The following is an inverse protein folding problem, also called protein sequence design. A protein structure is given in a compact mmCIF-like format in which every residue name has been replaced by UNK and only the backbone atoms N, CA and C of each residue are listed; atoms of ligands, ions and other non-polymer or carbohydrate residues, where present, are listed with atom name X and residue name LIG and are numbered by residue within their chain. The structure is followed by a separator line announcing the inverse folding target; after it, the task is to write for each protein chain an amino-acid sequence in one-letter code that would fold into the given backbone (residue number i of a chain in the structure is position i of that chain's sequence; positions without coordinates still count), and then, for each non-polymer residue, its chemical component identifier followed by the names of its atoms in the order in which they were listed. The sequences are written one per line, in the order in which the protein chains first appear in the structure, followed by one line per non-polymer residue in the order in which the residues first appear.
data_IF_168664059803
#
_entry.id   IF_168664059803
#
_cell.length_a   1.000
_cell.length_b   1.000
_cell.length_c   1.000
_cell.angle_alpha   90.00
_cell.angle_beta   90.00
_cell.angle_gamma   90.00
#
_symmetry.space_group_name_H-M   'P 1'
#
loop_
_entity.id
_entity.type
_entity.pdbx_description
1 polymer ?
#
# COMPACT_ATOMS: atom_id res chain seq x y z
N UNK A 1 7.10 30.77 20.49
CA UNK A 1 6.23 29.93 21.34
C UNK A 1 7.10 29.16 22.40
N UNK A 2 7.10 29.02 23.59
CA UNK A 2 7.44 28.41 24.54
C UNK A 2 6.92 26.49 24.34
N UNK A 3 8.27 25.59 24.33
CA UNK A 3 8.25 24.26 24.11
C UNK A 3 7.08 23.28 25.06
N UNK A 4 6.78 23.96 26.55
CA UNK A 4 5.61 23.76 27.35
C UNK A 4 4.69 24.21 26.35
N UNK A 5 4.33 25.24 26.04
CA UNK A 5 2.89 25.21 24.96
C UNK A 5 2.44 24.06 24.54
N UNK A 6 3.37 23.48 23.59
CA UNK A 6 2.98 22.68 22.61
C UNK A 6 2.82 21.19 23.16
N UNK A 7 3.02 21.13 24.65
CA UNK A 7 2.58 19.88 25.37
C UNK A 7 0.71 20.11 25.92
N UNK A 8 1.13 21.55 26.33
CA UNK A 8 -0.53 21.61 26.67
C UNK A 8 -1.15 21.88 25.83
N UNK A 9 -0.78 21.49 24.44
CA UNK A 9 -1.77 22.11 22.99
C UNK A 9 -1.78 20.37 22.74
N UNK A 10 -1.41 19.55 23.10
CA UNK A 10 -1.66 18.09 22.98
C UNK A 10 -0.30 17.49 22.41
N UNK A 11 0.61 18.05 21.87
CA UNK A 11 1.76 17.57 21.27
C UNK A 11 2.70 16.90 22.10
N UNK A 12 3.08 15.90 21.33
CA UNK A 12 4.27 14.98 21.89
C UNK A 12 6.13 16.03 21.62
N UNK A 13 6.96 15.46 22.73
CA UNK A 13 7.82 16.37 22.89
C UNK A 13 8.69 14.81 23.43
N UNK A 14 9.74 14.88 22.97
CA UNK A 14 11.07 14.17 22.70
C UNK A 14 12.38 15.46 23.26
N UNK A 15 12.50 14.92 24.94
CA UNK A 15 14.02 15.78 25.39
C UNK A 15 15.12 14.36 25.85
N UNK A 16 15.90 14.74 24.70
CA UNK A 16 17.25 13.95 25.10
C UNK A 16 18.34 14.69 25.89
N UNK A 17 18.03 14.03 27.14
CA UNK A 17 19.40 14.83 28.07
C UNK A 17 20.49 14.29 27.72
N UNK A 18 21.59 15.24 26.83
CA UNK A 18 22.79 15.93 26.76
C UNK A 18 23.75 16.53 27.92
N UNK A 19 23.09 17.01 28.40
CA UNK A 19 24.16 17.44 29.65
C UNK A 19 22.91 18.07 31.16
N UNK A 20 23.51 17.78 31.82
CA UNK A 20 23.50 18.85 33.23
C UNK A 20 22.61 19.88 33.32
N UNK A 21 22.50 20.88 32.52
CA UNK A 21 21.68 22.11 31.94
C UNK A 21 20.56 21.89 31.58
N UNK A 22 20.11 20.20 30.60
CA UNK A 22 18.66 20.24 30.53
C UNK A 22 18.16 19.89 31.59
N UNK A 23 18.53 19.63 32.90
CA UNK A 23 17.82 19.70 33.44
C UNK A 23 16.71 20.83 33.98
N UNK A 24 17.36 21.77 34.21
CA UNK A 24 16.68 23.09 33.94
C UNK A 24 15.17 23.36 33.42
N UNK A 25 15.80 22.58 32.00
CA UNK A 25 14.79 22.80 30.64
C UNK A 25 13.83 21.72 31.26
N UNK A 26 13.81 20.52 31.37
CA UNK A 26 13.20 19.41 31.89
C UNK A 26 12.19 19.82 32.65
N UNK A 27 13.01 20.69 34.21
CA UNK A 27 12.13 20.95 34.82
C UNK A 27 10.96 22.14 35.03
N UNK A 28 11.44 23.03 33.74
CA UNK A 28 10.70 23.81 33.20
C UNK A 28 9.48 23.66 32.51
N UNK A 29 9.61 22.24 31.49
CA UNK A 29 8.42 21.63 30.59
C UNK A 29 7.67 20.87 32.11
N UNK A 30 7.95 20.43 33.30
CA UNK A 30 6.89 19.50 33.62
C UNK A 30 6.41 20.88 34.93
N UNK A 31 6.79 21.88 34.62
CA UNK A 31 6.41 22.92 35.60
C UNK A 31 6.86 22.52 37.11
N UNK A 32 7.96 22.34 37.28
CA UNK A 32 8.76 22.31 38.65
C UNK A 32 9.94 23.20 38.83
N UNK A 33 10.14 23.77 40.07
CA UNK A 33 11.19 25.00 40.30
C UNK A 33 13.06 24.07 40.32
N UNK A 34 12.95 22.95 39.96
CA UNK A 34 14.26 22.40 39.98
C UNK A 34 14.14 20.78 39.64
N UNK A 35 14.84 20.10 39.02
CA UNK A 35 14.79 18.75 38.86
C UNK A 35 16.78 19.17 39.06
N UNK A 36 17.16 17.53 39.71
CA UNK A 36 18.15 16.89 38.86
C UNK A 36 19.02 16.22 38.21
N UNK A 37 19.65 16.28 37.02
CA UNK A 37 20.13 15.40 36.25
C UNK A 37 21.15 14.93 36.13
N UNK A 38 21.92 14.50 37.47
CA UNK A 38 23.56 14.62 37.53
C UNK A 38 23.92 13.73 36.42
N UNK A 39 25.20 14.26 35.96
CA UNK A 39 25.94 13.01 35.03
C UNK A 39 26.30 11.77 35.76
N UNK A 40 26.31 10.47 35.55
CA UNK A 40 26.34 9.29 36.02
C UNK A 40 27.89 8.93 35.36
N UNK A 41 28.92 8.33 36.51
CA UNK A 41 30.14 7.46 36.03
C UNK A 41 29.83 5.82 36.04
N UNK A 42 29.80 6.06 34.15
CA UNK A 42 30.00 4.53 34.23
C UNK A 42 31.77 4.36 34.11
N UNK A 43 31.73 2.45 34.53
CA UNK A 43 32.96 2.63 34.37
C UNK A 43 33.61 2.44 32.92
N UNK A 44 32.73 1.32 32.56
CA UNK A 44 33.02 1.37 30.45
C UNK A 44 32.10 2.06 29.65
N UNK A 45 30.44 1.39 30.04
CA UNK A 45 28.97 1.76 29.62
C UNK A 45 28.12 1.17 30.04
N UNK A 46 27.18 1.60 29.90
CA UNK A 46 25.71 1.07 30.28
C UNK A 46 25.23 0.60 29.01
N UNK A 47 24.11 -0.38 29.16
CA UNK A 47 23.74 -0.73 27.99
C UNK A 47 21.66 -0.99 29.03
N UNK A 48 20.88 -0.68 27.65
CA UNK A 48 19.32 -1.01 27.97
C UNK A 48 19.05 -2.55 28.58
N UNK A 49 18.58 -2.93 29.74
CA UNK A 49 18.62 -4.22 30.44
C UNK A 49 17.24 -4.39 30.57
N UNK A 50 16.31 -3.74 30.86
CA UNK A 50 14.66 -3.75 31.39
C UNK A 50 13.90 -2.89 30.28
N UNK A 51 13.10 -3.55 29.38
CA UNK A 51 12.60 -2.98 28.51
C UNK A 51 11.31 -3.15 28.66
N UNK A 52 10.34 -2.20 29.02
CA UNK A 52 8.49 -2.76 28.34
C UNK A 52 8.45 -2.84 26.91
N UNK A 53 8.49 -4.08 26.40
CA UNK A 53 7.87 -4.27 24.53
C UNK A 53 6.50 -4.66 24.95
N UNK A 54 5.73 -4.22 26.05
CA UNK A 54 4.15 -4.49 25.56
C UNK A 54 3.70 -2.33 25.76
N UNK A 55 4.88 -1.47 25.56
CA UNK A 55 4.67 -0.54 25.14
C UNK A 55 4.73 -0.09 23.61
N UNK A 56 3.89 0.84 23.07
CA UNK A 56 3.54 0.92 21.72
C UNK A 56 4.91 1.89 20.79
N UNK A 57 5.92 2.18 21.49
CA UNK A 57 7.08 2.67 21.10
C UNK A 57 7.66 1.63 21.04
N UNK A 58 8.24 0.41 21.81
CA UNK A 58 8.72 -0.85 21.35
C UNK A 58 7.89 -2.19 20.39
N UNK A 59 6.92 -1.57 20.12
CA UNK A 59 6.08 -2.68 19.53
C UNK A 59 6.77 -3.22 18.41
N UNK A 60 7.82 -2.42 17.44
CA UNK A 60 8.50 -2.51 16.16
C UNK A 60 9.76 -3.95 16.72
N UNK A 61 9.81 -4.13 18.28
CA UNK A 61 10.97 -4.80 18.89
C UNK A 61 10.47 -5.78 19.61
N UNK A 62 9.25 -6.03 19.46
CA UNK A 62 8.54 -7.05 20.52
C UNK A 62 8.36 -9.01 19.97
N UNK A 63 9.14 -8.49 18.66
CA UNK A 63 9.85 -10.68 18.10
C UNK A 63 11.30 -10.61 18.98
N UNK A 64 11.43 -11.13 19.51
CA UNK A 64 12.81 -11.98 19.99
C UNK A 64 13.86 -11.61 19.26
N UNK A 65 13.65 -11.79 18.29
CA UNK A 65 14.79 -11.78 16.75
C UNK A 65 15.59 -10.19 16.74
N UNK A 66 14.46 -9.07 17.68
CA UNK A 66 14.54 -7.79 17.39
C UNK A 66 14.49 -7.32 18.91
N UNK A 67 14.56 -7.85 19.88
CA UNK A 67 14.77 -7.38 21.07
C UNK A 67 15.86 -7.48 21.79
N UNK A 68 16.81 -7.94 21.43
CA UNK A 68 18.44 -7.30 21.82
C UNK A 68 18.86 -5.92 21.94
N UNK A 69 18.88 -5.60 22.83
CA UNK A 69 19.49 -3.87 23.36
C UNK A 69 20.78 -3.90 23.70
N UNK A 70 21.17 -5.14 24.03
CA UNK A 70 22.66 -5.19 24.74
C UNK A 70 24.30 -4.44 23.56
N UNK A 71 23.88 -4.58 22.74
CA UNK A 71 24.97 -3.95 22.00
C UNK A 71 24.93 -2.62 21.50
N UNK A 72 23.71 -1.43 22.33
CA UNK A 72 24.20 -0.06 22.18
C UNK A 72 24.77 0.37 23.26
N UNK A 73 26.24 0.83 23.44
CA UNK A 73 26.35 1.27 24.41
C UNK A 73 26.57 2.98 25.05
N UNK A 74 25.64 3.18 25.65
CA UNK A 74 25.94 4.42 26.75
C UNK A 74 27.09 5.06 27.75
N UNK A 75 27.74 5.74 26.89
CA UNK A 75 28.92 6.31 27.89
C UNK A 75 28.77 7.20 28.46
N UNK A 76 27.07 8.11 28.55
CA UNK A 76 27.18 9.31 29.31
C UNK A 76 25.60 9.09 29.62
N UNK A 77 25.16 9.36 30.50
CA UNK A 77 24.08 9.31 30.96
C UNK A 77 23.24 10.38 32.22
N UNK A 78 22.17 10.67 32.47
CA UNK A 78 21.65 11.61 33.35
C UNK A 78 21.00 10.26 34.07
N UNK A 79 20.96 10.80 35.84
CA UNK A 79 20.57 9.79 36.42
C UNK A 79 19.07 10.85 36.77
N UNK A 80 18.10 10.19 36.63
CA UNK A 80 16.59 10.62 36.70
C UNK A 80 15.50 9.96 38.04
N UNK A 81 15.88 10.44 39.09
CA UNK A 81 15.32 9.86 40.15
C UNK A 81 13.08 9.53 39.45
N UNK A 82 12.77 8.64 39.43
CA UNK A 82 11.15 8.33 39.23
C UNK A 82 10.46 9.49 40.41
N UNK A 83 10.68 9.51 42.09
CA UNK A 83 9.91 10.36 42.25
C UNK A 83 9.68 11.65 42.23
N UNK A 84 11.01 12.39 41.32
CA UNK A 84 10.72 13.57 40.81
C UNK A 84 9.57 13.61 39.55
N UNK A 85 9.24 12.72 39.28
CA UNK A 85 7.98 12.64 37.77
C UNK A 85 6.96 12.02 38.24
N UNK A 86 6.02 12.78 39.50
CA UNK A 86 4.51 11.53 39.25
C UNK A 86 3.90 11.94 38.31
N UNK A 87 3.35 10.38 38.27
CA UNK A 87 2.77 10.54 36.67
C UNK A 87 3.83 9.56 35.74
N UNK A 88 4.99 9.31 35.71
CA UNK A 88 6.00 9.01 34.67
C UNK A 88 5.85 7.76 34.59
N UNK A 89 5.54 7.34 33.48
CA UNK A 89 5.78 5.55 32.95
C UNK A 89 7.54 5.25 33.10
N UNK A 90 8.11 4.59 33.61
CA UNK A 90 9.88 3.99 33.43
C UNK A 90 9.28 3.30 31.78
N UNK A 91 9.90 3.18 30.84
CA UNK A 91 9.85 1.94 29.29
C UNK A 91 10.93 1.75 29.39
N UNK A 92 11.96 2.26 29.87
CA UNK A 92 13.35 1.19 29.96
C UNK A 92 14.05 1.89 30.82
N UNK A 93 15.11 0.89 31.39
CA UNK A 93 16.14 1.26 32.57
C UNK A 93 17.47 0.55 32.27
N UNK A 94 18.47 1.53 32.68
CA UNK A 94 19.66 0.88 32.10
C UNK A 94 20.10 -0.46 33.00
N UNK A 95 21.17 -1.18 32.84
CA UNK A 95 21.73 -2.04 33.54
C UNK A 95 22.02 -1.81 34.90
N UNK A 96 22.22 -0.48 35.35
CA UNK A 96 22.44 -0.08 36.86
C UNK A 96 20.81 0.04 37.24
N UNK A 97 19.70 -0.43 36.22
CA UNK A 97 18.60 -0.12 37.52
C UNK A 97 18.26 1.40 37.56
N UNK A 98 18.71 2.82 36.48
CA UNK A 98 18.44 3.48 36.81
C UNK A 98 17.25 3.52 35.13
N UNK A 99 16.43 5.04 35.06
CA UNK A 99 15.66 4.80 33.83
C UNK A 99 16.46 5.67 32.75
N UNK A 100 16.24 4.86 31.79
CA UNK A 100 16.79 5.75 30.24
C UNK A 100 15.91 6.16 29.64
N UNK A 101 14.61 5.65 29.60
CA UNK A 101 13.58 5.98 28.82
C UNK A 101 12.16 6.67 29.72
N UNK A 102 11.53 7.67 29.88
CA UNK A 102 10.69 8.47 31.25
C UNK A 102 9.47 8.74 29.92
N UNK A 103 8.09 8.09 29.68
CA UNK A 103 7.08 8.74 29.30
C UNK A 103 6.15 9.54 30.68
N UNK A 104 5.82 10.70 30.30
CA UNK A 104 4.92 11.16 31.12
C UNK A 104 3.57 12.13 30.36
N UNK A 105 2.61 12.32 31.08
CA UNK A 105 1.29 13.09 30.33
C UNK A 105 1.91 14.83 31.10
N UNK A 106 2.02 15.39 29.79
CA UNK A 106 1.73 17.34 30.29
C UNK A 106 1.14 18.07 29.56
N UNK A 107 -0.31 18.39 30.48
CA UNK A 107 -1.19 19.07 30.10
C UNK A 107 -1.78 18.14 28.87
N UNK A 108 -2.37 18.25 27.72
CA UNK A 108 -3.00 17.12 26.69
C UNK A 108 -2.17 16.74 25.88
N UNK A 109 -1.00 16.62 26.13
CA UNK A 109 0.55 16.39 25.34
C UNK A 109 1.13 15.36 26.09
N UNK A 110 2.17 14.48 25.97
CA UNK A 110 3.11 13.62 25.84
C UNK A 110 4.48 13.94 25.79
N UNK A 111 5.01 13.93 27.40
CA UNK A 111 6.76 14.44 27.11
C UNK A 111 7.66 12.90 27.07
N UNK A 112 8.60 12.73 26.62
CA UNK A 112 9.20 11.79 26.27
C UNK A 112 10.55 12.09 26.63
N UNK A 113 11.37 11.55 28.00
CA UNK A 113 12.92 11.79 28.29
C UNK A 113 13.77 10.73 27.98
N UNK A 114 14.72 11.16 27.37
CA UNK A 114 15.58 9.81 27.20
C UNK A 114 17.00 10.26 28.08
N UNK A 115 17.11 9.82 29.07
CA UNK A 115 18.39 9.89 29.96
C UNK A 115 19.69 10.51 29.60
N UNK A 116 20.14 9.79 27.91
CA UNK A 116 21.24 10.18 27.55
C UNK A 116 21.09 10.89 26.14
N UNK A 117 22.30 11.04 25.66
CA UNK A 117 22.14 11.90 24.13
C UNK A 117 22.08 10.98 23.05
N UNK A 118 21.26 10.96 22.18
CA UNK A 118 21.63 10.02 21.00
C UNK A 118 22.60 10.15 20.02
N UNK A 119 23.82 11.23 20.15
CA UNK A 119 24.76 11.36 19.33
C UNK A 119 26.26 10.82 20.16
N UNK A 120 26.56 10.26 19.00
CA UNK A 120 27.92 9.49 19.54
C UNK A 120 28.50 9.60 21.01
N UNK A 121 28.79 11.38 21.30
CA UNK A 121 29.24 11.97 22.40
C UNK A 121 29.22 11.05 23.61
N UNK A 122 27.55 9.93 23.88
CA UNK A 122 26.67 10.35 24.63
C UNK A 122 26.46 8.74 24.44
N UNK A 123 26.25 7.98 23.47
CA UNK A 123 25.58 6.91 22.99
C UNK A 123 25.61 6.69 21.92
N UNK A 124 25.71 4.90 21.58
CA UNK A 124 25.38 4.59 20.31
C UNK A 124 24.10 4.45 19.40
N UNK A 125 23.24 4.94 20.59
CA UNK A 125 21.74 5.09 20.06
C UNK A 125 21.14 5.22 18.75
N UNK A 126 22.18 6.49 18.06
CA UNK A 126 21.49 6.79 16.66
C UNK A 126 22.50 6.17 15.50
N UNK A 127 23.20 5.30 15.96
CA UNK A 127 24.01 4.42 14.63
C UNK A 127 23.40 3.28 14.73
N UNK A 128 22.48 2.67 15.92
CA UNK A 128 22.23 1.27 15.88
C UNK A 128 21.19 1.44 14.92
N UNK A 129 20.48 -0.20 14.12
CA UNK A 129 19.75 -0.58 13.76
C UNK A 129 18.48 -0.28 14.30
N UNK A 130 18.31 -0.01 15.86
CA UNK A 130 16.91 0.30 16.37
C UNK A 130 16.57 1.85 16.31
N UNK A 131 17.20 2.76 16.41
CA UNK A 131 16.79 3.77 15.99
C UNK A 131 16.02 4.17 15.51
N UNK A 132 15.76 4.18 14.01
CA UNK A 132 15.23 4.30 12.86
C UNK A 132 13.61 4.07 13.58
N UNK A 133 13.89 2.82 13.74
CA UNK A 133 12.10 2.44 14.22
C UNK A 133 11.14 2.80 15.13
N UNK A 134 12.63 3.58 16.17
CA UNK A 134 12.31 3.55 17.42
C UNK A 134 11.76 5.50 17.32
N UNK A 135 12.45 6.06 16.56
CA UNK A 135 12.01 7.48 16.19
C UNK A 135 10.93 7.36 15.55
N UNK A 136 10.48 6.59 14.56
CA UNK A 136 8.85 6.14 13.32
C UNK A 136 7.84 6.05 14.60
N UNK A 137 8.06 5.07 15.42
CA UNK A 137 6.96 4.38 16.94
C UNK A 137 6.77 5.70 17.18
N UNK A 138 7.70 6.67 17.68
CA UNK A 138 7.49 8.02 18.69
C UNK A 138 6.96 8.79 17.70
N UNK A 139 6.95 9.27 16.63
CA UNK A 139 6.59 9.80 15.72
C UNK A 139 4.57 9.36 15.46
N UNK A 140 4.70 8.07 14.92
CA UNK A 140 2.90 7.83 15.39
C UNK A 140 2.10 7.85 16.38
N UNK A 141 3.27 7.46 17.68
CA UNK A 141 2.80 7.96 19.25
C UNK A 141 2.35 9.21 18.91
N UNK A 142 3.30 10.07 18.69
CA UNK A 142 3.11 11.56 18.58
C UNK A 142 1.83 12.27 18.22
N UNK A 143 1.05 11.48 16.86
CA UNK A 143 0.22 11.56 15.79
C UNK A 143 0.39 12.25 14.88
N UNK A 144 1.97 12.23 14.50
CA UNK A 144 2.71 13.17 13.45
C UNK A 144 2.40 11.87 12.22
N UNK A 145 2.61 10.44 12.16
CA UNK A 145 2.18 10.04 11.67
C UNK A 145 0.46 9.05 11.71
N UNK A 146 -0.41 9.87 11.28
CA UNK A 146 -1.65 9.12 10.74
C UNK A 146 -1.71 8.36 9.42
N UNK A 147 -1.24 7.05 10.00
CA UNK A 147 -2.01 6.39 8.61
C UNK A 147 -3.06 6.69 7.91
N UNK A 148 -3.18 8.03 6.74
CA UNK A 148 -4.23 8.05 6.07
C UNK A 148 -4.37 6.58 4.80
N UNK A 149 -5.25 6.22 4.92
CA UNK A 149 -5.08 5.20 4.56
C UNK A 149 -5.66 6.07 2.91
N UNK A 150 -4.62 6.14 1.57
CA UNK A 150 -5.28 7.45 0.58
C UNK A 150 -5.59 5.90 -0.73
N UNK A 151 -5.33 4.68 -0.36
CA UNK A 151 -6.05 3.52 -1.30
C UNK A 151 -7.32 3.24 -0.93
N UNK A 152 -8.35 2.87 -1.69
CA UNK A 152 -9.60 2.83 -1.24
C UNK A 152 -10.19 2.18 -2.37
N UNK A 153 -10.89 1.04 -2.43
CA UNK A 153 -11.46 0.29 -3.17
C UNK A 153 -12.82 1.04 -3.77
N UNK A 154 -13.42 0.90 -5.09
CA UNK A 154 -15.35 1.56 -5.52
C UNK A 154 -15.89 0.64 -4.82
N UNK A 155 -16.67 1.60 -3.86
CA UNK A 155 -18.05 1.47 -3.11
C UNK A 155 -17.37 1.85 -1.85
N UNK A 156 -16.01 1.80 -1.93
CA UNK A 156 -15.87 2.40 0.02
C UNK A 156 -17.03 3.53 -0.18
N UNK A 157 -17.02 4.03 1.54
CA UNK A 157 -17.14 5.53 2.07
C UNK A 157 -15.88 5.53 2.49
N UNK A 158 -15.35 6.88 1.61
CA UNK A 158 -13.76 7.46 2.42
C UNK A 158 -14.43 8.65 2.88
N UNK A 159 -13.80 8.70 4.95
CA UNK A 159 -13.60 10.08 5.25
C UNK A 159 -12.89 10.91 4.91
N UNK A 160 -13.64 12.24 4.53
CA UNK A 160 -13.15 13.22 4.37
C UNK A 160 -12.48 14.32 5.66
N UNK A 161 -11.45 14.68 5.28
CA UNK A 161 -10.76 15.97 6.44
C UNK A 161 -11.94 17.19 6.24
N UNK A 162 -12.77 17.29 6.98
CA UNK A 162 -13.44 18.63 7.03
C UNK A 162 -13.10 19.14 8.10
N UNK A 163 -13.02 20.73 7.72
CA UNK A 163 -12.61 21.33 8.67
C UNK A 163 -13.78 22.58 9.11
N UNK A 164 -15.10 22.20 9.65
CA UNK A 164 -16.52 23.10 9.61
C UNK A 164 -16.68 24.02 8.65
N UNK A 165 -16.09 23.28 7.28
CA UNK A 165 -16.33 24.08 5.92
C UNK A 165 -16.85 22.76 4.98
N UNK A 166 -17.72 23.12 3.81
CA UNK A 166 -18.24 22.58 2.87
C UNK A 166 -17.10 21.99 2.24
N UNK A 167 -16.82 20.90 2.09
CA UNK A 167 -15.77 20.23 1.34
C UNK A 167 -16.35 20.19 -0.28
N UNK A 168 -15.58 20.34 -1.37
CA UNK A 168 -15.39 20.67 -2.60
C UNK A 168 -14.83 19.49 -3.08
N UNK A 169 -14.92 18.17 -3.71
CA UNK A 169 -14.90 16.95 -4.13
C UNK A 169 -14.45 16.95 -5.81
N UNK A 170 -13.35 16.73 -6.34
CA UNK A 170 -13.18 16.88 -7.87
C UNK A 170 -13.00 15.55 -7.58
N UNK A 171 -14.19 14.45 -8.57
CA UNK A 171 -13.66 13.01 -9.14
C UNK A 171 -12.50 13.15 -10.36
N UNK A 172 -12.46 11.80 -10.31
CA UNK A 172 -11.71 11.39 -11.33
C UNK A 172 -12.19 12.11 -12.84
N UNK A 173 -13.53 11.83 -13.07
CA UNK A 173 -14.18 12.22 -14.23
C UNK A 173 -14.16 13.50 -14.44
N UNK A 174 -13.10 14.64 -13.86
CA UNK A 174 -13.58 15.91 -13.17
C UNK A 174 -14.85 16.48 -13.14
N UNK A 175 -15.42 15.88 -12.63
CA UNK A 175 -16.67 16.02 -12.09
C UNK A 175 -16.86 16.73 -10.61
N UNK A 176 -17.48 17.63 -10.24
CA UNK A 176 -17.10 18.22 -8.68
C UNK A 176 -18.41 18.27 -7.67
N UNK A 177 -18.46 17.85 -7.05
CA UNK A 177 -19.51 17.27 -5.92
C UNK A 177 -19.26 17.98 -4.75
N UNK A 178 -19.94 19.03 -3.84
CA UNK A 178 -19.89 19.90 -3.05
C UNK A 178 -20.82 19.64 -1.99
N UNK A 179 -20.04 19.31 -0.92
CA UNK A 179 -20.76 18.23 0.11
C UNK A 179 -20.61 19.02 1.50
N UNK A 180 -21.85 18.86 2.29
CA UNK A 180 -22.74 20.05 3.65
C UNK A 180 -20.61 20.09 4.23
N UNK A 181 -21.42 21.27 5.47
CA UNK A 181 -20.19 21.05 6.60
C UNK A 181 -20.49 20.11 7.69
N UNK A 182 -19.78 19.36 8.14
CA UNK A 182 -20.27 18.65 8.97
C UNK A 182 -18.67 17.85 9.84
N UNK A 183 -19.29 17.32 11.49
CA UNK A 183 -17.56 16.76 11.94
C UNK A 183 -16.96 15.68 11.63
N UNK A 184 -18.44 15.13 10.15
CA UNK A 184 -17.86 13.39 9.89
C UNK A 184 -18.19 13.82 8.84
N UNK A 185 -17.82 13.96 7.43
CA UNK A 185 -18.09 13.74 5.63
C UNK A 185 -17.60 12.81 4.82
N UNK A 186 -18.41 12.24 4.47
CA UNK A 186 -17.94 10.95 4.08
C UNK A 186 -18.23 10.93 2.45
N UNK A 187 -17.64 10.79 1.36
CA UNK A 187 -17.90 10.40 -0.11
C UNK A 187 -18.04 9.10 -0.56
N UNK A 188 -19.02 8.20 -0.89
CA UNK A 188 -18.96 7.33 -1.19
C UNK A 188 -18.38 6.97 -2.71
N UNK A 189 -17.02 6.58 -2.70
CA UNK A 189 -16.68 6.30 -4.60
C UNK A 189 -17.15 5.44 -5.15
N UNK A 190 -17.44 6.06 -6.97
CA UNK A 190 -18.38 5.06 -7.89
C UNK A 190 -17.57 4.85 -8.73
N UNK A 191 -16.20 5.69 -8.90
CA UNK A 191 -15.56 5.24 -10.01
C UNK A 191 -14.21 5.47 -9.46
N UNK A 192 -13.00 4.17 -10.19
CA UNK A 192 -11.70 4.40 -9.92
C UNK A 192 -11.00 5.25 -10.50
N UNK A 193 -9.86 6.06 -9.97
CA UNK A 193 -8.87 7.08 -9.86
C UNK A 193 -8.68 7.71 -8.62
N UNK A 194 -7.81 8.79 -9.26
CA UNK A 194 -7.56 9.92 -8.08
C UNK A 194 -8.75 10.88 -7.50
N UNK A 195 -8.90 11.18 -6.05
CA UNK A 195 -10.00 11.97 -6.34
C UNK A 195 -9.20 13.38 -5.46
N UNK A 196 -9.62 14.38 -5.39
CA UNK A 196 -8.86 15.47 -4.73
C UNK A 196 -10.55 16.45 -4.41
N UNK A 197 -10.14 16.43 -2.53
CA UNK A 197 -11.32 17.08 -1.58
C UNK A 197 -10.34 18.62 -1.37
N UNK A 198 -11.23 19.25 -0.87
CA UNK A 198 -10.64 20.85 -0.43
C UNK A 198 -11.57 20.47 0.26
N UNK A 199 -10.76 21.70 1.61
CA UNK A 199 -11.98 21.72 2.57
C UNK A 199 -11.28 23.45 3.14
N UNK A 200 -11.91 24.48 2.52
CA UNK A 200 -10.68 25.66 3.50
C UNK A 200 -9.32 25.79 2.46
N UNK A 201 -8.45 25.57 3.54
CA UNK A 201 -6.37 25.64 3.15
C UNK A 201 -6.41 23.86 3.07
N UNK A 202 -7.42 23.26 3.42
CA UNK A 202 -6.91 21.55 3.63
C UNK A 202 -7.40 20.87 2.56
N UNK A 203 -6.39 20.49 1.89
CA UNK A 203 -6.29 19.31 0.62
C UNK A 203 -6.09 17.81 1.12
N UNK A 204 -7.28 17.07 0.69
CA UNK A 204 -7.06 15.79 0.98
C UNK A 204 -6.98 15.20 -0.42
N UNK A 205 -5.87 14.19 -0.75
CA UNK A 205 -5.42 13.27 -2.38
C UNK A 205 -5.78 12.04 -1.47
N UNK A 206 -6.82 10.91 -2.71
CA UNK A 206 -6.79 9.83 -2.23
C UNK A 206 -6.55 8.89 -3.65
N UNK A 207 -6.48 7.32 -3.84
CA UNK A 207 -7.43 7.06 -4.65
C UNK A 207 -7.63 6.00 -4.36
N UNK A 208 -8.79 5.95 -5.40
CA UNK A 208 -10.09 4.65 -5.27
C UNK A 208 -9.35 3.34 -6.82
N UNK A 209 -9.47 2.35 -6.08
CA UNK A 209 -8.79 1.40 -7.25
C UNK A 209 -10.05 0.20 -7.20
N UNK A 210 -10.00 -0.33 -8.34
CA UNK A 210 -11.28 -1.95 -8.54
C UNK A 210 -10.49 -2.69 -7.10
N UNK A 211 -11.78 -3.58 -7.08
CA UNK A 211 -11.07 -4.62 -6.23
C UNK A 211 -10.27 -5.68 -7.18
N UNK A 212 -9.43 -6.29 -6.80
CA UNK A 212 -8.61 -7.39 -7.77
C UNK A 212 -8.93 -8.50 -8.31
N UNK A 213 -10.43 -8.78 -7.22
CA UNK A 213 -11.34 -9.87 -7.54
C UNK A 213 -12.12 -9.49 -8.53
N UNK A 214 -12.58 -8.39 -9.23
CA UNK A 214 -13.11 -8.29 -10.40
C UNK A 214 -12.65 -8.59 -11.83
N UNK A 215 -11.12 -8.41 -11.82
CA UNK A 215 -10.22 -8.90 -12.98
C UNK A 215 -9.83 -10.82 -13.19
N UNK A 216 -10.76 -11.39 -11.81
CA UNK A 216 -10.47 -12.77 -11.95
C UNK A 216 -11.86 -13.46 -13.15
N UNK A 217 -11.63 -13.01 -14.52
CA UNK A 217 -12.66 -13.65 -15.25
C UNK A 217 -12.44 -15.29 -15.72
N UNK A 218 -11.94 -16.16 -14.84
CA UNK A 218 -12.15 -17.31 -14.58
C UNK A 218 -13.37 -18.38 -14.73
N UNK A 219 -14.11 -18.83 -14.96
CA UNK A 219 -15.48 -19.27 -14.97
C UNK A 219 -15.45 -19.86 -13.48
N UNK A 220 -16.68 -19.21 -12.92
CA UNK A 220 -16.71 -19.40 -11.58
C UNK A 220 -17.17 -21.32 -11.71
N UNK A 221 -16.80 -22.17 -10.72
CA UNK A 221 -17.44 -23.22 -10.98
C UNK A 221 -18.81 -23.45 -10.25
N UNK A 222 -19.54 -24.28 -10.82
CA UNK A 222 -21.14 -24.67 -10.73
C UNK A 222 -21.61 -24.79 -9.36
N UNK A 223 -20.46 -25.34 -8.50
CA UNK A 223 -20.62 -25.62 -7.26
C UNK A 223 -20.47 -24.66 -6.55
N UNK A 224 -19.81 -23.11 -6.80
CA UNK A 224 -19.78 -22.22 -6.40
C UNK A 224 -21.16 -21.41 -6.56
N UNK A 225 -21.66 -21.41 -7.72
CA UNK A 225 -23.17 -20.77 -8.01
C UNK A 225 -24.24 -21.56 -7.06
N UNK A 226 -23.63 -22.76 -7.14
CA UNK A 226 -24.98 -23.22 -6.25
C UNK A 226 -24.95 -22.91 -4.56
N UNK A 227 -23.53 -22.76 -4.13
CA UNK A 227 -23.32 -22.25 -3.05
C UNK A 227 -24.04 -20.56 -2.75
N UNK A 228 -23.97 -19.87 -3.69
CA UNK A 228 -24.52 -18.33 -3.89
C UNK A 228 -25.63 -18.51 -3.88
N UNK A 229 -26.29 -19.78 -3.76
CA UNK A 229 -28.14 -20.11 -4.05
C UNK A 229 -28.71 -19.62 -5.28
N UNK A 230 -27.48 -19.84 -6.43
CA UNK A 230 -28.08 -19.33 -7.81
C UNK A 230 -28.70 -20.59 -8.20
N UNK A 231 -30.31 -20.37 -8.85
CA UNK A 231 -30.23 -21.58 -9.61
C UNK A 231 -30.08 -22.28 -10.78
N UNK A 232 -29.05 -23.07 -10.92
CA UNK A 232 -28.49 -23.21 -12.01
C UNK A 232 -28.67 -24.60 -12.80
N UNK A 233 -29.24 -24.54 -13.94
CA UNK A 233 -29.73 -25.65 -14.56
C UNK A 233 -28.87 -26.55 -15.04
N UNK A 234 -28.71 -27.45 -14.28
CA UNK A 234 -27.96 -28.46 -14.83
C UNK A 234 -27.98 -28.98 -16.59
N UNK A 235 -27.31 -28.18 -17.43
CA UNK A 235 -27.25 -28.61 -18.52
C UNK A 235 -25.71 -29.90 -18.35
N UNK A 236 -26.15 -31.25 -19.25
CA UNK A 236 -25.01 -32.09 -19.05
C UNK A 236 -23.53 -31.38 -19.02
N UNK A 237 -22.57 -31.41 -18.84
CA UNK A 237 -21.82 -30.75 -19.15
C UNK A 237 -21.13 -31.75 -20.79
N UNK A 238 -20.98 -31.24 -21.48
CA UNK A 238 -20.19 -32.08 -22.37
C UNK A 238 -18.63 -32.46 -22.49
N UNK A 239 -18.87 -34.06 -22.08
CA UNK A 239 -17.60 -34.39 -22.12
C UNK A 239 -16.04 -33.90 -22.37
N UNK A 240 -15.02 -33.81 -21.44
CA UNK A 240 -13.79 -32.72 -22.25
C UNK A 240 -13.38 -33.26 -23.64
N UNK A 241 -14.07 -34.59 -24.06
CA UNK A 241 -13.87 -34.60 -25.45
C UNK A 241 -14.48 -34.09 -26.49
N UNK A 242 -15.74 -33.92 -26.29
CA UNK A 242 -17.06 -33.20 -26.91
C UNK A 242 -16.58 -31.34 -27.26
N UNK A 243 -16.19 -31.03 -26.03
CA UNK A 243 -15.45 -29.61 -25.40
C UNK A 243 -13.90 -29.55 -26.41
N UNK A 244 -13.24 -30.34 -26.68
CA UNK A 244 -11.99 -30.51 -27.47
C UNK A 244 -12.48 -30.20 -29.14
N UNK A 245 -13.87 -31.27 -29.43
CA UNK A 245 -13.73 -31.30 -30.81
C UNK A 245 -14.53 -30.11 -31.52
N UNK A 246 -15.70 -29.57 -30.66
CA UNK A 246 -16.11 -27.86 -30.96
C UNK A 246 -15.10 -26.85 -30.93
N UNK A 247 -13.99 -27.27 -30.11
CA UNK A 247 -12.80 -25.85 -30.72
C UNK A 247 -12.00 -26.47 -31.96
N UNK A 248 -11.87 -27.40 -32.01
CA UNK A 248 -10.64 -28.14 -33.64
C UNK A 248 -12.25 -27.64 -34.27
N UNK A 249 -13.31 -27.86 -33.98
CA UNK A 249 -15.03 -27.42 -35.47
C UNK A 249 -14.79 -25.71 -35.61
N UNK A 250 -14.27 -24.92 -34.64
CA UNK A 250 -14.01 -23.85 -34.83
C UNK A 250 -13.12 -23.17 -35.74
N UNK A 251 -11.97 -23.80 -34.84
CA UNK A 251 -10.48 -23.70 -35.60
C UNK A 251 -10.60 -23.51 -37.28
N UNK A 252 -10.92 -24.89 -37.39
CA UNK A 252 -11.44 -25.65 -38.83
C UNK A 252 -11.77 -24.35 -40.05
N UNK A 253 -12.67 -24.20 -39.54
CA UNK A 253 -14.09 -22.85 -40.14
C UNK A 253 -13.19 -21.62 -40.09
N UNK A 254 -12.42 -21.36 -38.78
CA UNK A 254 -11.42 -20.10 -39.28
C UNK A 254 -10.14 -20.21 -40.54
N UNK A 255 -9.86 -21.54 -40.34
CA UNK A 255 -8.45 -21.47 -40.95
C UNK A 255 -9.42 -21.60 -42.73
N UNK A 256 -11.04 -22.30 -42.99
CA UNK A 256 -11.40 -22.26 -44.20
C UNK A 256 -11.65 -20.77 -44.59
N UNK A 257 -11.79 -19.85 -43.55
CA UNK A 257 -12.86 -18.50 -43.89
C UNK A 257 -11.67 -18.15 -44.16
N UNK A 258 -9.94 -17.96 -43.71
CA UNK A 258 -9.04 -17.57 -44.65
C UNK A 258 -8.84 -17.75 -45.81
N UNK A 259 -8.60 -19.54 -45.74
CA UNK A 259 -8.13 -20.02 -47.04
C UNK A 259 -9.32 -20.25 -48.29
N UNK A 260 -9.65 -19.39 -48.90
CA UNK A 260 -10.66 -18.95 -49.98
C UNK A 260 -9.86 -19.41 -51.58
N UNK A 261 -8.25 -19.03 -51.24
CA UNK A 261 -8.27 -19.61 -52.93
C UNK A 261 -7.88 -20.41 -53.73
N UNK A 262 -8.07 -21.68 -53.32
CA UNK A 262 -8.10 -22.71 -53.89
C UNK A 262 -9.39 -22.60 -54.69
N UNK A 263 -10.35 -22.06 -54.21
CA UNK A 263 -12.00 -21.43 -55.22
C UNK A 263 -11.74 -21.05 -56.75
N UNK A 264 -10.48 -20.24 -56.25
CA UNK A 264 -10.25 -19.40 -57.63
C UNK A 264 -9.51 -20.27 -58.80
N UNK A 265 -8.57 -21.34 -58.13
CA UNK A 265 -7.55 -22.47 -58.50
C UNK A 265 -8.93 -23.41 -59.19
N UNK A 266 -9.82 -24.16 -58.35
CA UNK A 266 -10.77 -24.99 -59.08
C UNK A 266 -11.65 -23.94 -60.25
N UNK A 267 -11.91 -22.36 -60.42
CA UNK A 267 -12.32 -21.81 -61.58
C UNK A 267 -11.40 -21.95 -62.64
N UNK A 268 -10.17 -21.32 -62.10
CA UNK A 268 -9.03 -21.70 -63.05
C UNK A 268 -8.91 -22.86 -63.78
N UNK A 269 -8.80 -23.81 -63.85
CA UNK A 269 -8.78 -25.13 -63.79
C UNK A 269 -9.99 -25.80 -64.83
N UNK A 270 -11.41 -25.17 -64.11
CA UNK A 270 -12.34 -25.51 -65.07
C UNK A 270 -12.60 -24.65 -66.64
N UNK A 271 -11.88 -23.32 -65.98
CA UNK A 271 -12.25 -22.72 -67.57
C UNK A 271 -10.49 -23.18 -68.56
N UNK A 272 -9.67 -23.75 -68.08
CA UNK A 272 -8.56 -24.07 -69.05
C UNK A 272 -8.71 -25.54 -69.16
N UNK A 273 -9.60 -26.39 -68.81
CA UNK A 273 -10.31 -27.64 -69.22
C UNK A 273 -11.15 -27.55 -70.45
N UNK A 274 -12.33 -26.07 -70.12
CA UNK A 274 -13.33 -26.13 -71.17
C UNK A 274 -12.76 -25.03 -72.38
N UNK A 275 -11.37 -24.27 -72.22
CA UNK A 275 -10.58 -24.08 -73.28
C UNK A 275 -9.62 -25.30 -73.80
N UNK A 276 -9.38 -26.00 -73.67
CA UNK A 276 -8.81 -27.14 -74.28
C UNK A 276 -9.56 -28.22 -74.99
N UNK A 277 -10.61 -28.34 -74.27
CA UNK A 277 -11.47 -28.89 -75.21
C UNK A 277 -12.50 -28.36 -76.39
N UNK A 278 -12.58 -27.01 -76.78
CA UNK A 278 -12.56 -25.68 -77.75
C UNK A 278 -11.81 -26.11 -78.65
N UNK A 279 -10.85 -25.97 -78.10
CA UNK A 279 -9.55 -25.97 -79.16
C UNK A 279 -8.95 -26.99 -79.88
N UNK A 280 -9.43 -28.45 -79.21
CA UNK A 280 -9.50 -30.10 -79.52
C UNK A 280 -10.48 -29.79 -80.98
N UNK A 281 -11.93 -29.26 -80.41
CA UNK A 281 -13.13 -28.90 -80.97
C UNK A 281 -12.77 -28.45 -82.49
N UNK A 282 -12.19 -27.39 -81.97
CA UNK A 282 -11.51 -26.59 -83.67
C UNK A 282 -10.72 -26.99 -84.12
N UNK A 283 -9.45 -27.35 -84.02
CA UNK A 283 -8.45 -27.96 -84.69
C UNK A 283 -9.04 -29.79 -85.13
N UNK A 284 -10.25 -30.28 -84.47
CA UNK A 284 -10.75 -31.56 -85.65
C UNK A 284 -11.61 -30.97 -86.58
N UNK A 285 -11.67 -29.49 -86.88
CA UNK A 285 -12.39 -28.81 -88.01
C UNK A 285 -11.77 -28.56 -89.06
N UNK A 286 -10.47 -29.29 -89.53
CA UNK A 286 -9.76 -29.01 -90.66
C UNK A 286 -10.49 -29.91 -91.71
N UNK A 287 -10.79 -29.42 -92.91
CA UNK A 287 -10.96 -30.68 -93.66
C UNK A 287 -9.97 -30.95 -95.14
N UNK A 288 -9.69 -32.24 -94.94
CA UNK A 288 -8.81 -33.51 -95.53
C UNK A 288 -9.23 -32.64 -97.32
N UNK A 289 -8.23 -31.82 -97.62
CA UNK A 289 -7.98 -31.48 -99.31
C UNK A 289 -8.26 -32.60 -100.15
N UNK A 290 -9.57 -32.74 -100.35
CA UNK A 290 -9.38 -33.99 -101.88
C UNK A 290 -8.68 -33.00 -103.33
N UNK A 291 -7.30 -33.62 -103.42
CA UNK A 291 -6.38 -33.65 -104.67
C UNK A 291 -7.41 -34.90 -105.52
N UNK A 292 -7.96 -34.48 -106.66
CA UNK A 292 -8.46 -35.20 -107.81
C UNK A 292 -7.72 -34.21 -109.14
N UNK A 293 -6.73 -35.58 -109.47
CA UNK A 293 -6.34 -35.45 -110.96
C UNK A 293 -6.50 -36.65 -111.73
N UNK A 294 -6.90 -36.53 -112.83
CA UNK A 294 -7.47 -37.27 -114.04
C UNK A 294 -5.78 -37.58 -114.67
N UNK A 295 -5.37 -38.57 -115.54
CA UNK A 295 -6.21 -39.24 -116.63
C UNK A 295 -5.04 -40.71 -116.36
#
# INVERSE_FOLDING_TARGET
ASVRRLLTQGKAVLVSLKNKNLGRTLAGLVGKESLTADEMKVLSYAMLAEIDFQHPLFAPFADPRFSDFTKINFWKYRQLTPAQFPGARVVAKFDTGDPALLQMPVGQGTLYVLASGWQPSDSQLALSSKFLPLLFSLLEQAGGIRPQVTQHTVGDRVPLSATNAAVLVTRPDGTSLTLGAGTTVNIQTDQPGIYTAVSGTVTQRFAVNLDPLESKTAPLPVEELEHLGLPVKHVEAKSAAQAAEAKRQLANAELEGRQKLWRWVIAFALVFVAMETLLAGWLAKRPVATEHAAT
#
